data_IF_332068359434
#
_entry.id   IF_332068359434
#
_cell.length_a   1.000
_cell.length_b   1.000
_cell.length_c   1.000
_cell.angle_alpha   90.00
_cell.angle_beta   90.00
_cell.angle_gamma   90.00
#
_symmetry.space_group_name_H-M   'P 1'
#
loop_
_entity.id
_entity.type
_entity.pdbx_description
1 polymer ?
#
# COMPACT_ATOMS: atom_id res chain seq x y z
N UNK A 1 3.53 10.01 10.86
CA UNK A 1 4.51 9.52 9.88
C UNK A 1 4.33 8.26 9.67
N UNK A 2 5.51 7.95 10.82
CA UNK A 2 5.66 6.35 11.16
C UNK A 2 4.61 4.81 11.17
N UNK A 3 3.44 5.70 11.40
CA UNK A 3 2.49 4.31 11.12
C UNK A 3 1.79 4.14 9.35
N UNK A 4 2.31 5.20 8.63
CA UNK A 4 2.03 4.85 7.39
C UNK A 4 2.95 4.09 6.83
N UNK A 5 4.45 3.96 6.65
CA UNK A 5 5.48 3.51 6.27
C UNK A 5 5.34 2.02 6.72
N UNK A 6 5.00 1.64 8.07
CA UNK A 6 4.69 0.41 8.64
C UNK A 6 3.31 -0.11 7.90
N UNK A 7 2.34 -0.02 7.70
CA UNK A 7 1.30 -0.37 6.96
C UNK A 7 1.78 -0.06 5.22
N UNK A 8 2.23 0.76 4.61
CA UNK A 8 2.96 0.16 2.98
C UNK A 8 3.82 -0.98 3.00
N UNK A 9 4.72 -1.25 4.34
CA UNK A 9 5.72 -2.44 4.64
C UNK A 9 5.14 -3.74 4.76
N UNK A 10 4.03 -3.69 5.10
CA UNK A 10 3.12 -4.71 5.59
C UNK A 10 1.74 -4.99 4.36
N UNK A 11 1.68 -4.07 3.28
CA UNK A 11 1.52 -4.57 1.85
C UNK A 11 1.50 -4.84 0.69
N UNK A 12 2.97 -5.16 1.03
CA UNK A 12 3.98 -5.53 0.10
C UNK A 12 3.92 -6.98 0.51
N UNK A 13 3.74 -7.55 1.35
CA UNK A 13 3.93 -8.94 2.36
C UNK A 13 2.44 -9.31 1.20
N UNK A 14 2.04 -8.56 1.48
CA UNK A 14 0.43 -8.78 1.43
C UNK A 14 0.18 -9.69 -0.30
N UNK A 15 0.66 -8.69 -0.97
CA UNK A 15 1.01 -8.76 -2.63
C UNK A 15 1.97 -9.70 -3.15
N UNK A 16 2.59 -9.92 -1.74
CA UNK A 16 3.92 -11.00 -2.81
C UNK A 16 3.15 -12.48 -2.04
N UNK A 17 2.09 -12.65 -1.14
CA UNK A 17 1.38 -13.63 -0.98
C UNK A 17 0.64 -14.02 -2.08
N UNK A 18 -0.28 -13.11 -2.29
CA UNK A 18 -1.41 -13.32 -3.96
C UNK A 18 -0.58 -13.59 -4.76
N UNK A 19 0.89 -13.21 -5.14
CA UNK A 19 1.79 -14.23 -6.00
C UNK A 19 2.26 -15.93 -5.76
N UNK A 20 1.87 -16.08 -4.54
CA UNK A 20 2.21 -17.38 -4.49
C UNK A 20 1.12 -18.39 -5.16
N UNK A 21 0.06 -17.84 -5.49
CA UNK A 21 -0.42 -18.78 -6.68
C UNK A 21 0.36 -18.50 -8.14
N UNK A 22 0.92 -17.87 -8.93
CA UNK A 22 1.65 -17.46 -9.88
C UNK A 22 3.04 -18.21 -9.93
N UNK A 23 3.75 -17.80 -8.68
CA UNK A 23 5.38 -18.43 -8.67
C UNK A 23 5.28 -19.52 -8.06
N UNK A 24 4.61 -19.84 -6.90
CA UNK A 24 4.69 -20.94 -6.15
C UNK A 24 5.55 -20.54 -4.87
N UNK A 25 5.50 -21.06 -3.47
CA UNK A 25 6.02 -20.61 -2.63
C UNK A 25 7.78 -20.51 -2.65
N UNK A 26 8.22 -21.67 -3.44
CA UNK A 26 9.81 -21.55 -3.15
C UNK A 26 10.58 -20.43 -3.69
N UNK A 27 10.39 -20.37 -4.80
CA UNK A 27 10.85 -18.82 -5.72
C UNK A 27 10.74 -17.51 -4.56
N UNK A 28 9.95 -17.08 -4.42
CA UNK A 28 9.35 -16.12 -3.38
C UNK A 28 10.18 -16.53 -2.58
N UNK A 29 10.05 -17.38 -1.42
CA UNK A 29 11.06 -17.72 -0.40
C UNK A 29 12.42 -17.36 -0.56
N UNK A 30 12.84 -18.21 -1.50
CA UNK A 30 14.40 -17.72 -1.81
C UNK A 30 14.74 -16.01 -2.51
N UNK A 31 14.08 -15.52 -2.98
CA UNK A 31 13.95 -14.03 -3.41
C UNK A 31 13.91 -13.01 -1.85
N UNK A 32 12.93 -13.34 -1.39
CA UNK A 32 12.41 -12.54 -0.02
C UNK A 32 13.78 -12.74 1.23
N UNK A 33 14.65 -14.37 1.09
CA UNK A 33 15.74 -14.40 2.05
C UNK A 33 16.75 -13.70 1.89
N UNK A 34 17.50 -13.95 0.60
CA UNK A 34 18.50 -13.89 -0.14
C UNK A 34 18.73 -12.43 -0.53
N UNK A 35 17.59 -11.88 -1.18
CA UNK A 35 17.31 -10.07 -1.71
C UNK A 35 17.06 -9.08 -1.04
N UNK A 36 15.40 -9.45 -0.80
CA UNK A 36 14.86 -8.37 -0.41
C UNK A 36 15.20 -7.96 0.69
N UNK A 37 14.73 -9.25 1.96
CA UNK A 37 15.39 -9.04 3.21
C UNK A 37 16.67 -7.61 3.92
N UNK A 38 17.53 -8.71 3.24
CA UNK A 38 18.79 -7.94 3.77
C UNK A 38 18.90 -6.59 2.90
N UNK A 39 17.98 -6.30 1.91
CA UNK A 39 18.33 -5.10 0.96
C UNK A 39 17.56 -4.39 2.08
N UNK A 40 16.50 -4.69 2.40
CA UNK A 40 15.49 -3.67 3.17
C UNK A 40 16.01 -3.35 4.37
N UNK A 41 16.72 -4.07 4.90
CA UNK A 41 17.34 -4.46 6.36
C UNK A 41 18.22 -3.09 6.55
N UNK A 42 19.27 -3.03 5.47
CA UNK A 42 20.12 -2.31 4.85
C UNK A 42 19.70 -0.85 4.74
N UNK A 43 19.13 -1.08 3.65
CA UNK A 43 18.25 0.42 3.24
C UNK A 43 17.75 1.35 4.96
N UNK A 44 17.02 0.58 5.30
CA UNK A 44 16.21 1.44 6.78
C UNK A 44 17.51 1.60 7.56
N UNK A 45 18.68 0.45 7.99
CA UNK A 45 19.89 1.10 8.88
C UNK A 45 20.44 2.26 8.17
N UNK A 46 20.71 2.35 6.87
CA UNK A 46 21.05 3.57 6.41
C UNK A 46 20.49 4.30 6.43
N UNK A 47 18.84 4.67 5.94
CA UNK A 47 18.08 5.71 6.42
C UNK A 47 17.97 6.51 8.24
N UNK A 48 18.17 5.43 9.11
CA UNK A 48 18.15 5.38 10.33
C UNK A 48 19.57 6.37 10.63
N UNK A 49 20.71 6.03 10.26
CA UNK A 49 21.87 6.96 10.64
C UNK A 49 21.96 7.91 9.88
N UNK A 50 21.16 8.32 8.78
CA UNK A 50 21.54 9.56 8.58
C UNK A 50 20.51 10.36 9.49
N UNK A 51 19.49 9.36 9.80
CA UNK A 51 18.62 10.55 10.24
C UNK A 51 19.12 11.00 11.80
N UNK A 52 19.61 9.98 12.28
CA UNK A 52 20.65 10.15 13.39
C UNK A 52 21.56 11.87 13.13
N UNK A 53 22.20 11.62 11.89
CA UNK A 53 23.34 12.59 11.80
C UNK A 53 22.34 13.88 11.33
N UNK A 54 21.21 13.92 10.59
CA UNK A 54 20.71 14.86 10.04
C UNK A 54 19.01 14.99 9.81
N UNK A 55 18.85 15.30 11.25
CA UNK A 55 16.76 14.87 11.52
C UNK A 55 16.13 15.94 9.92
N UNK A 56 16.66 16.86 9.28
CA UNK A 56 15.91 17.42 8.32
C UNK A 56 15.54 16.37 6.94
N UNK A 57 16.56 15.56 6.86
CA UNK A 57 16.27 14.57 6.47
C UNK A 57 15.42 13.62 6.13
N UNK A 58 14.03 14.23 6.84
CA UNK A 58 12.93 13.09 7.38
C UNK A 58 12.26 13.39 5.84
N UNK A 59 12.16 14.69 4.58
CA UNK A 59 11.23 15.00 3.55
C UNK A 59 11.67 13.48 2.93
N UNK A 60 12.71 13.25 2.32
CA UNK A 60 13.15 12.38 1.80
C UNK A 60 14.26 11.32 1.55
N UNK A 61 14.16 10.67 3.17
CA UNK A 61 15.45 9.74 3.21
C UNK A 61 16.29 8.62 2.89
N UNK A 62 15.23 8.42 2.13
CA UNK A 62 15.59 7.68 0.46
C UNK A 62 16.41 7.94 -0.22
N UNK A 63 16.48 9.81 -1.15
CA UNK A 63 17.20 9.35 -1.60
C UNK A 63 18.55 10.73 -1.58
N UNK A 64 18.07 11.28 -0.17
CA UNK A 64 19.14 11.97 0.51
C UNK A 64 20.29 10.79 1.32
N UNK A 65 19.98 9.47 1.43
CA UNK A 65 21.05 8.46 1.31
C UNK A 65 22.06 8.76 0.56
N UNK A 66 21.14 9.13 -0.84
CA UNK A 66 22.50 8.18 -2.18
C UNK A 66 23.39 10.04 -2.28
N UNK A 67 25.03 9.60 -2.71
CA UNK A 67 26.03 10.65 -3.12
C UNK A 67 25.27 11.45 -4.20
N UNK A 68 25.26 12.96 -4.34
CA UNK A 68 24.75 13.38 -5.46
C UNK A 68 24.70 12.68 -6.71
N UNK A 69 25.85 12.34 -7.08
CA UNK A 69 26.47 11.48 -8.38
C UNK A 69 25.14 10.42 -8.37
N UNK A 70 24.81 9.81 -7.81
CA UNK A 70 24.06 8.17 -7.69
C UNK A 70 22.67 9.03 -7.80
N UNK A 71 22.13 10.20 -7.03
CA UNK A 71 20.47 10.59 -7.40
C UNK A 71 19.83 10.29 -8.51
N UNK A 72 19.91 10.38 -10.08
CA UNK A 72 19.84 10.26 -10.95
C UNK A 72 19.30 9.30 -11.20
N UNK A 73 20.63 8.52 -10.80
CA UNK A 73 20.07 6.40 -11.78
C UNK A 73 19.53 6.09 -10.47
N UNK A 74 19.06 6.51 -9.39
CA UNK A 74 18.36 5.83 -8.36
C UNK A 74 17.33 6.61 -8.94
N UNK A 75 16.85 7.33 -8.99
CA UNK A 75 15.67 7.84 -9.77
C UNK A 75 14.71 7.22 -10.64
N UNK A 76 15.66 7.21 -12.10
CA UNK A 76 15.67 6.03 -12.81
C UNK A 76 15.25 4.94 -12.64
N UNK A 77 16.13 4.10 -11.72
CA UNK A 77 15.68 2.52 -10.78
C UNK A 77 14.34 2.71 -10.36
N UNK A 78 14.21 3.47 -9.29
CA UNK A 78 13.16 3.60 -8.00
C UNK A 78 11.79 4.27 -9.43
N UNK A 79 11.75 4.81 -10.56
CA UNK A 79 10.58 4.73 -11.17
C UNK A 79 10.24 3.54 -12.25
N UNK A 80 11.68 2.39 -13.06
CA UNK A 80 11.80 1.53 -13.08
C UNK A 80 10.56 0.36 -11.98
N UNK A 81 11.00 0.36 -10.90
CA UNK A 81 10.80 -0.50 -9.87
C UNK A 81 8.96 0.00 -9.69
N UNK A 82 8.65 1.06 -9.58
CA UNK A 82 7.28 1.55 -9.58
C UNK A 82 6.58 1.24 -10.78
N UNK A 83 7.02 0.91 -12.04
CA UNK A 83 6.57 0.33 -13.03
C UNK A 83 6.32 -1.28 -12.94
N UNK A 84 7.12 -1.47 -12.85
CA UNK A 84 6.78 -3.38 -12.63
C UNK A 84 6.16 -3.82 -11.40
N UNK A 85 6.14 -2.71 -10.20
CA UNK A 85 4.93 -2.86 -8.84
C UNK A 85 3.87 -2.91 -9.70
N UNK A 86 3.51 -1.66 -10.75
CA UNK A 86 1.82 -1.69 -11.14
C UNK A 86 1.73 -2.28 -12.17
N UNK A 87 2.39 -3.13 -12.76
CA UNK A 87 2.09 -4.33 -13.70
C UNK A 87 1.91 -5.74 -12.89
N UNK A 88 2.31 -6.16 -11.57
CA UNK A 88 2.34 -6.96 -10.60
C UNK A 88 0.89 -7.14 -10.13
N UNK A 89 0.38 -5.74 -9.85
CA UNK A 89 -1.23 -5.39 -9.61
C UNK A 89 -2.17 -5.38 -10.32
N UNK A 90 -1.75 -4.83 -11.55
CA UNK A 90 -2.93 -5.06 -12.54
C UNK A 90 -3.04 -7.00 -12.67
N UNK A 91 -1.95 -7.53 -12.96
CA UNK A 91 -1.63 -8.70 -12.91
C UNK A 91 -2.42 -9.37 -12.31
N UNK A 92 -2.37 -8.99 -11.11
CA UNK A 92 -3.18 -9.77 -10.10
C UNK A 92 -4.60 -9.17 -10.11
N UNK A 93 -4.92 -8.09 -10.01
CA UNK A 93 -6.53 -8.18 -10.67
C UNK A 93 -7.05 -8.68 -11.64
N UNK A 94 -6.49 -9.23 -12.81
CA UNK A 94 -6.82 -9.95 -13.97
C UNK A 94 -7.22 -11.24 -13.34
N UNK A 95 -6.32 -11.66 -12.47
CA UNK A 95 -6.70 -12.95 -11.57
C UNK A 95 -7.70 -13.63 -10.72
N UNK A 96 -7.79 -12.62 -10.10
CA UNK A 96 -8.91 -12.43 -9.04
C UNK A 96 -10.21 -12.09 -9.94
N UNK A 97 -10.02 -11.37 -10.92
CA UNK A 97 -11.03 -11.79 -11.35
C UNK A 97 -11.68 -12.58 -12.54
N UNK A 98 -10.67 -13.09 -12.63
CA UNK A 98 -10.93 -14.54 -13.79
C UNK A 98 -11.48 -15.81 -12.25
N UNK A 99 -10.95 -15.74 -11.24
CA UNK A 99 -11.40 -16.45 -9.77
C UNK A 99 -13.04 -16.18 -9.59
N UNK A 100 -13.35 -14.91 -9.60
CA UNK A 100 -14.54 -14.17 -9.45
C UNK A 100 -15.83 -14.93 -10.77
N UNK A 101 -15.76 -14.32 -11.62
CA UNK A 101 -16.12 -15.26 -12.33
C UNK A 101 -16.36 -16.81 -12.67
N UNK A 102 -15.11 -17.18 -12.57
CA UNK A 102 -15.36 -18.77 -12.22
C UNK A 102 -16.32 -19.56 -10.62
N UNK A 103 -16.18 -18.65 -10.36
CA UNK A 103 -16.89 -18.82 -8.56
C UNK A 103 -18.37 -18.26 -9.37
N UNK A 104 -19.00 -17.48 -10.12
CA UNK A 104 -20.02 -17.04 -10.15
C UNK A 104 -20.62 -15.78 -9.91
N UNK A 105 -19.71 -14.75 -9.34
CA UNK A 105 -19.58 -13.81 -8.75
C UNK A 105 -19.69 -12.27 -10.03
N UNK A 106 -19.22 -12.53 -11.23
CA UNK A 106 -18.94 -11.81 -12.04
C UNK A 106 -19.62 -11.99 -13.43
N UNK A 107 -20.19 -11.17 -14.37
CA UNK A 107 -20.93 -11.86 -15.43
C UNK A 107 -19.60 -12.29 -16.66
N UNK A 108 -19.66 -13.12 -17.24
CA UNK A 108 -18.81 -13.97 -17.82
C UNK A 108 -17.96 -12.90 -18.52
N UNK A 109 -16.77 -12.54 -18.71
CA UNK A 109 -16.28 -11.57 -19.51
C UNK A 109 -15.13 -11.58 -20.49
N UNK A 110 -14.95 -11.41 -21.42
CA UNK A 110 -13.67 -11.51 -22.78
C UNK A 110 -12.55 -11.79 -21.97
N UNK A 111 -12.31 -12.88 -21.84
CA UNK A 111 -10.45 -13.20 -21.29
C UNK A 111 -9.71 -13.58 -22.31
N UNK A 112 -8.94 -12.94 -22.52
CA UNK A 112 -7.51 -13.38 -23.96
C UNK A 112 -6.59 -13.58 -23.01
N UNK A 113 -5.93 -14.84 -23.48
CA UNK A 113 -5.09 -15.52 -23.13
C UNK A 113 -3.74 -14.81 -23.93
N UNK A 114 -2.54 -13.99 -23.03
CA UNK A 114 -1.94 -13.35 -23.79
C UNK A 114 -0.92 -14.73 -23.96
N UNK A 115 -0.60 -15.40 -23.33
CA UNK A 115 0.27 -17.38 -23.65
C UNK A 115 -0.06 -18.37 -23.61
N UNK A 116 -0.04 -19.04 -24.68
CA UNK A 116 -0.86 -20.80 -24.95
C UNK A 116 -0.12 -21.71 -23.78
N UNK A 117 1.15 -21.05 -23.62
CA UNK A 117 1.93 -22.65 -22.60
C UNK A 117 1.76 -21.35 -21.03
N UNK A 118 1.76 -20.62 -21.10
CA UNK A 118 1.26 -20.37 -19.06
C UNK A 118 -0.38 -19.45 -18.65
N UNK A 119 -0.78 -20.35 -17.63
CA UNK A 119 -1.66 -19.64 -17.14
C UNK A 119 -2.16 -18.89 -16.55
N UNK A 120 -0.89 -17.99 -16.28
CA UNK A 120 -0.99 -16.65 -15.74
C UNK A 120 -0.78 -15.49 -16.24
N UNK A 121 -0.75 -15.69 -18.02
CA UNK A 121 -0.72 -14.48 -18.71
C UNK A 121 -2.40 -13.91 -19.37
N UNK A 122 -2.98 -13.41 -17.99
CA UNK A 122 -4.04 -13.21 -18.43
C UNK A 122 -4.38 -11.89 -18.40
N UNK A 123 -5.34 -11.28 -19.86
CA UNK A 123 -5.69 -9.94 -20.42
C UNK A 123 -7.13 -9.81 -20.71
N UNK A 124 -7.68 -8.81 -19.73
CA UNK A 124 -8.99 -8.87 -19.44
C UNK A 124 -9.37 -7.19 -19.72
N UNK A 125 -9.25 -6.87 -21.08
CA UNK A 125 -9.43 -5.61 -21.37
C UNK A 125 -10.90 -4.45 -20.74
N UNK A 126 -12.07 -5.20 -20.25
CA UNK A 126 -12.83 -4.46 -19.47
C UNK A 126 -12.01 -3.63 -18.42
N UNK A 127 -11.62 -4.70 -17.36
CA UNK A 127 -11.12 -4.19 -16.23
C UNK A 127 -10.05 -3.33 -16.50
N UNK A 128 -8.58 -3.59 -17.23
CA UNK A 128 -7.89 -2.65 -17.69
C UNK A 128 -8.67 -1.34 -17.99
N UNK A 129 -9.79 -0.93 -18.38
CA UNK A 129 -10.55 0.46 -18.63
C UNK A 129 -11.05 1.17 -17.39
N UNK A 130 -11.23 0.38 -16.88
CA UNK A 130 -11.99 0.14 -15.57
C UNK A 130 -10.65 0.38 -14.29
N UNK A 131 -9.60 -0.21 -14.70
CA UNK A 131 -8.20 0.32 -13.49
C UNK A 131 -8.10 1.71 -14.03
N UNK A 132 -8.24 1.96 -15.18
CA UNK A 132 -7.27 2.80 -15.90
C UNK A 132 -8.37 4.52 -15.20
N UNK A 133 -9.83 4.29 -15.87
CA UNK A 133 -10.79 5.15 -15.50
C UNK A 133 -10.37 5.56 -14.00
N UNK A 134 -10.83 4.58 -12.67
CA UNK A 134 -10.46 4.55 -11.60
C UNK A 134 -9.11 5.50 -11.06
N UNK A 135 -8.43 4.94 -11.65
CA UNK A 135 -6.84 5.48 -11.57
C UNK A 135 -6.91 7.05 -11.75
N UNK A 136 -7.56 7.46 -13.52
CA UNK A 136 -7.28 9.07 -13.45
C UNK A 136 -8.52 9.66 -12.43
N UNK A 137 -9.65 8.94 -11.94
CA UNK A 137 -10.32 10.01 -10.81
C UNK A 137 -9.53 10.54 -9.77
N UNK A 138 -9.21 8.96 -9.42
CA UNK A 138 -8.13 9.83 -8.18
C UNK A 138 -7.34 10.39 -8.22
N UNK A 139 -6.18 10.83 -9.08
CA UNK A 139 -5.64 11.77 -9.64
C UNK A 139 -5.86 12.84 -9.67
N UNK A 140 -7.22 13.23 -10.22
CA UNK A 140 -8.12 14.28 -10.40
C UNK A 140 -8.52 14.96 -9.13
N UNK A 141 -8.77 13.68 -8.22
CA UNK A 141 -9.84 14.52 -6.92
C UNK A 141 -8.87 14.93 -6.07
N UNK A 142 -7.68 14.17 -5.63
CA UNK A 142 -6.52 14.40 -5.12
C UNK A 142 -5.33 15.19 -5.11
N UNK A 143 -5.21 15.73 -6.29
CA UNK A 143 -4.56 16.62 -6.75
C UNK A 143 -2.59 16.73 -5.83
N UNK A 144 -3.05 16.65 -4.74
CA UNK A 144 -1.41 16.64 -3.81
C UNK A 144 -1.36 14.96 -2.89
N UNK A 145 0.00 14.86 -3.46
CA UNK A 145 0.56 12.90 -2.70
C UNK A 145 0.11 13.40 -1.63
N UNK A 146 0.22 14.03 -0.24
CA UNK A 146 -0.19 13.87 1.03
C UNK A 146 -1.43 13.46 0.99
N UNK A 147 -2.56 13.91 0.42
CA UNK A 147 -4.17 13.72 0.47
C UNK A 147 -4.23 12.22 -0.39
N UNK A 148 -3.63 11.86 -1.45
CA UNK A 148 -3.79 10.51 -1.70
C UNK A 148 -3.04 9.54 -1.00
N UNK A 149 -1.99 10.25 0.23
CA UNK A 149 -1.48 8.99 1.37
C UNK A 149 -2.35 8.54 2.58
N UNK A 150 -3.25 9.56 2.89
CA UNK A 150 -4.25 9.55 3.61
C UNK A 150 -5.18 8.24 3.05
N UNK A 151 -5.84 8.67 2.03
CA UNK A 151 -6.72 7.74 1.75
C UNK A 151 -6.55 6.64 1.24
N UNK A 152 -5.17 6.58 0.72
CA UNK A 152 -4.40 4.81 0.74
C UNK A 152 -4.38 4.05 2.24
N UNK A 153 -3.72 4.69 3.10
CA UNK A 153 -3.40 4.36 4.93
C UNK A 153 -5.08 3.34 4.63
N UNK A 154 -6.14 4.27 4.86
CA UNK A 154 -7.35 3.85 5.09
C UNK A 154 -8.30 2.72 4.39
N UNK A 155 -7.68 2.54 2.98
CA UNK A 155 -8.16 1.60 2.53
C UNK A 155 -7.37 0.70 3.12
N UNK A 156 -6.02 0.58 2.64
CA UNK A 156 -5.16 -0.63 3.39
C UNK A 156 -5.54 -0.90 4.74
N UNK A 157 -5.90 -0.30 6.12
CA UNK A 157 -6.38 -0.66 7.02
C UNK A 157 -7.40 -1.22 7.31
N UNK A 158 -8.20 -0.79 5.91
CA UNK A 158 -9.70 -1.87 5.77
C UNK A 158 -9.34 -2.93 5.31
N UNK A 159 -8.77 -3.38 4.54
CA UNK A 159 -8.68 -3.94 3.68
C UNK A 159 -8.13 -5.40 4.85
N UNK A 160 -6.45 -5.17 6.07
CA UNK A 160 -6.45 -5.80 6.73
C UNK A 160 -7.49 -5.93 7.77
N UNK A 161 -8.11 -5.39 8.06
CA UNK A 161 -9.33 -5.44 9.01
C UNK A 161 -10.23 -6.95 8.57
N UNK A 162 -10.64 -6.57 7.36
CA UNK A 162 -11.41 -7.66 6.73
C UNK A 162 -10.81 -8.91 6.16
N UNK A 163 -9.33 -8.78 5.90
CA UNK A 163 -8.46 -9.86 6.13
C UNK A 163 -8.38 -10.88 7.53
N UNK A 164 -7.97 -9.64 8.70
CA UNK A 164 -7.98 -10.91 9.93
C UNK A 164 -9.88 -11.55 10.01
N UNK A 165 -10.89 -10.69 9.95
CA UNK A 165 -12.16 -11.38 10.02
C UNK A 165 -12.08 -12.27 9.09
N UNK A 166 -11.46 -12.82 7.88
CA UNK A 166 -11.88 -13.62 7.08
C UNK A 166 -10.90 -14.75 7.45
N UNK A 167 -9.76 -14.51 7.80
CA UNK A 167 -9.05 -15.46 8.09
C UNK A 167 -9.51 -16.06 9.61
N UNK A 168 -9.73 -15.59 10.61
CA UNK A 168 -11.06 -15.90 11.66
C UNK A 168 -11.62 -16.83 11.44
N UNK A 169 -12.43 -16.73 10.05
CA UNK A 169 -13.35 -17.42 9.79
C UNK A 169 -13.11 -18.73 9.10
N UNK A 170 -11.55 -18.49 8.02
CA UNK A 170 -11.32 -20.11 7.34
C UNK A 170 -10.81 -20.71 8.29
N UNK A 171 -10.14 -20.53 9.42
CA UNK A 171 -9.75 -21.00 10.79
C UNK A 171 -10.36 -21.87 11.69
N UNK A 172 -12.06 -20.88 11.91
CA UNK A 172 -12.24 -21.75 12.18
C UNK A 172 -13.52 -22.53 11.59
N UNK A 173 -14.00 -22.42 10.01
CA UNK A 173 -14.94 -23.13 9.11
C UNK A 173 -14.19 -24.14 8.74
N UNK A 174 -13.01 -24.00 8.06
CA UNK A 174 -12.42 -24.81 7.08
C UNK A 174 -11.07 -25.88 8.17
N UNK A 175 -10.09 -25.31 8.87
CA UNK A 175 -9.22 -25.55 9.43
C UNK A 175 -9.49 -25.96 10.94
N UNK A 176 -10.99 -25.92 11.47
CA UNK A 176 -11.60 -26.57 12.60
C UNK A 176 -10.87 -26.20 13.61
N UNK A 177 -10.18 -25.15 13.69
CA UNK A 177 -9.30 -24.70 15.31
C UNK A 177 -10.63 -24.57 16.27
N UNK A 178 -9.96 -24.62 17.53
CA UNK A 178 -10.45 -24.04 18.83
C UNK A 178 -11.66 -23.06 18.91
N UNK A 179 -12.28 -22.72 19.42
CA UNK A 179 -12.89 -21.53 19.49
C UNK A 179 -12.06 -20.38 20.16
N UNK A 180 -11.01 -20.59 21.17
CA UNK A 180 -10.23 -20.03 22.02
C UNK A 180 -9.13 -19.89 20.94
N UNK A 181 -8.69 -20.63 20.65
CA UNK A 181 -7.52 -20.23 19.52
C UNK A 181 -8.27 -19.01 18.84
N UNK A 182 -8.99 -19.55 17.97
CA UNK A 182 -9.87 -18.22 16.59
C UNK A 182 -9.76 -17.00 17.64
N UNK A 183 -10.26 -17.14 18.87
CA UNK A 183 -10.53 -15.69 19.36
C UNK A 183 -9.27 -15.25 19.73
N UNK A 184 -8.27 -15.43 20.24
CA UNK A 184 -6.55 -15.21 20.46
C UNK A 184 -6.54 -14.57 19.32
N UNK A 185 -6.48 -15.38 18.44
CA UNK A 185 -6.02 -15.31 16.94
C UNK A 185 -6.66 -13.41 16.40
N UNK A 186 -7.64 -13.44 16.62
CA UNK A 186 -8.80 -12.35 15.91
C UNK A 186 -8.50 -11.06 17.05
N UNK A 187 -8.16 -11.25 18.17
CA UNK A 187 -8.28 -10.26 19.44
C UNK A 187 -6.63 -9.93 19.09
N UNK A 188 -5.76 -10.95 18.76
CA UNK A 188 -4.46 -10.32 18.29
C UNK A 188 -4.20 -9.25 17.09
N UNK A 189 -5.01 -9.66 15.84
CA UNK A 189 -4.91 -9.32 14.65
C UNK A 189 -5.91 -7.91 14.89
N UNK A 190 -7.03 -7.73 15.62
CA UNK A 190 -7.81 -6.36 15.59
C UNK A 190 -7.10 -5.49 16.40
N UNK A 191 -6.37 -6.05 17.21
CA UNK A 191 -5.99 -5.07 18.31
C UNK A 191 -4.58 -4.23 17.74
N UNK A 192 -3.89 -4.58 16.82
CA UNK A 192 -3.21 -3.76 15.93
C UNK A 192 -4.20 -3.26 14.68
N UNK A 193 -4.76 -3.52 13.98
CA UNK A 193 -5.63 -3.25 13.03
C UNK A 193 -6.49 -2.00 13.36
N UNK A 194 -7.23 -2.07 14.37
CA UNK A 194 -8.50 -1.27 14.81
C UNK A 194 -7.87 -0.36 14.75
N UNK A 195 -6.51 -0.12 16.25
CA UNK A 195 -6.43 1.45 16.41
C UNK A 195 -5.62 2.15 14.80
N UNK A 196 -5.07 1.20 14.17
CA UNK A 196 -4.31 1.76 12.69
C UNK A 196 -5.59 1.91 11.85
N UNK A 197 -7.01 2.01 12.07
CA UNK A 197 -7.64 2.10 11.20
C UNK A 197 -8.49 3.41 11.57
N UNK A 198 -8.77 3.47 13.18
CA UNK A 198 -9.32 4.50 13.84
C UNK A 198 -7.98 5.95 13.70
N UNK A 199 -6.96 5.66 14.16
CA UNK A 199 -5.79 6.83 13.04
C UNK A 199 -6.00 7.71 11.91
N UNK A 200 -6.57 6.64 10.93
CA UNK A 200 -6.24 7.41 9.65
C UNK A 200 -8.16 7.72 9.85
N UNK A 201 -8.84 7.06 10.40
CA UNK A 201 -10.89 7.82 10.29
C UNK A 201 -10.70 9.38 10.77
N UNK A 202 -10.40 9.61 11.45
CA UNK A 202 -9.90 11.20 12.06
C UNK A 202 -9.81 11.97 10.95
N UNK A 203 -8.82 11.28 10.18
CA UNK A 203 -8.45 12.40 9.30
C UNK A 203 -9.46 12.48 8.11
N UNK A 204 -10.07 11.78 7.74
CA UNK A 204 -11.19 12.09 6.93
C UNK A 204 -12.58 12.76 7.70
N UNK A 205 -13.18 12.58 8.90
CA UNK A 205 -13.92 12.99 9.15
C UNK A 205 -13.05 14.42 9.39
N UNK A 206 -12.59 14.73 9.73
CA UNK A 206 -12.46 16.17 9.30
C UNK A 206 -12.15 17.24 8.54
N UNK A 207 -11.84 16.27 7.44
CA UNK A 207 -11.07 16.72 5.90
C UNK A 207 -12.56 16.79 5.42
N UNK A 208 -13.89 16.08 5.36
CA UNK A 208 -14.95 15.56 5.09
C UNK A 208 -15.96 16.69 5.62
N UNK A 209 -16.55 16.98 6.95
CA UNK A 209 -16.61 17.69 7.94
C UNK A 209 -16.46 19.37 7.14
N UNK A 210 -15.00 19.43 7.04
CA UNK A 210 -13.91 20.87 6.50
C UNK A 210 -15.04 20.95 5.17
N UNK A 211 -14.88 19.60 3.64
CA UNK A 211 -15.29 20.27 2.68
C UNK A 211 -16.88 20.86 2.51
N UNK A 212 -17.55 19.55 3.65
CA UNK A 212 -19.07 19.46 3.70
C UNK A 212 -19.92 20.80 4.54
N UNK A 213 -18.96 21.35 4.80
CA UNK A 213 -19.33 22.72 6.02
C UNK A 213 -18.70 23.75 5.19
N UNK A 214 -17.70 23.57 4.16
CA UNK A 214 -16.87 25.17 3.55
C UNK A 214 -16.90 24.64 1.54
N UNK A 215 -17.39 25.71 1.18
CA UNK A 215 -17.22 25.58 -0.22
C UNK A 215 -16.20 26.04 -0.36
N UNK A 216 -15.25 26.50 -1.77
CA UNK A 216 -13.77 25.91 -1.98
C UNK A 216 -12.67 27.18 -1.04
N UNK A 217 -13.21 28.12 -0.73
CA UNK A 217 -12.68 29.06 0.03
C UNK A 217 -11.94 28.57 1.09
N UNK A 218 -11.90 27.73 1.66
CA UNK A 218 -11.47 27.56 3.42
C UNK A 218 -10.28 25.69 3.86
N UNK A 219 -10.13 25.60 2.48
CA UNK A 219 -9.46 24.49 2.66
C UNK A 219 -7.98 24.93 2.84
N UNK A 220 -7.95 25.85 2.45
CA UNK A 220 -6.68 26.36 2.73
C UNK A 220 -5.95 27.04 4.42
N UNK A 221 -7.21 27.33 5.31
CA UNK A 221 -7.03 27.41 6.69
C UNK A 221 -6.44 26.30 7.51
N UNK A 222 -7.12 25.14 7.14
CA UNK A 222 -6.22 23.70 8.08
C UNK A 222 -4.87 23.79 7.59
N UNK A 223 -4.27 23.83 6.46
CA UNK A 223 -3.04 23.77 5.91
C UNK A 223 -1.67 24.57 6.89
N UNK A 224 -2.39 25.74 6.88
CA UNK A 224 -1.33 26.82 7.71
C UNK A 224 -1.58 26.28 8.94
N UNK A 225 -2.29 25.77 9.37
CA UNK A 225 -1.90 25.46 11.88
C UNK A 225 -1.60 23.80 11.24
N UNK A 226 -0.99 22.82 10.25
CA UNK A 226 -0.06 21.88 10.59
C UNK A 226 1.63 22.83 10.23
N UNK A 227 1.80 23.69 9.23
CA UNK A 227 2.48 24.12 9.09
C UNK A 227 2.98 25.26 9.92
N UNK A 228 2.79 26.10 10.75
CA UNK A 228 2.53 26.64 12.09
C UNK A 228 3.55 25.44 13.02
N UNK A 229 2.74 24.79 13.38
CA UNK A 229 3.62 23.59 14.16
C UNK A 229 4.80 22.98 14.56
N UNK A 230 5.54 23.27 13.06
CA UNK A 230 6.98 23.15 12.89
C UNK A 230 7.82 24.38 13.99
N UNK A 231 8.91 24.01 14.41
CA UNK A 231 9.61 25.18 14.70
C UNK A 231 10.30 25.99 13.87
N UNK A 232 10.43 27.29 13.77
CA UNK A 232 11.03 28.32 12.83
C UNK A 232 12.44 27.53 12.64
N UNK A 233 12.70 27.03 11.30
CA UNK A 233 14.40 26.88 10.97
C UNK A 233 14.99 28.29 11.27
N UNK A 234 16.10 27.88 11.84
CA UNK A 234 16.77 28.94 12.06
C UNK A 234 18.09 29.57 10.63
N UNK A 235 17.97 31.30 11.01
CA UNK A 235 18.77 31.56 9.52
C UNK A 235 20.08 31.12 9.18
N UNK A 236 19.88 30.39 8.26
CA UNK A 236 21.27 30.22 7.65
C UNK A 236 22.68 31.59 7.55
N UNK A 237 23.66 31.75 8.57
CA UNK A 237 24.43 32.69 8.23
C UNK A 237 25.69 31.96 7.25
#
# INVERSE_FOLDING_TARGET
MLWGAVVLAITGVEALYADMGHFGKLPIRIAWFIAVLPSLVLNYFGQGALLLKNPEAIKNPFFLLAPDWALIPLLILATLATVIASQAVISGVFSLTRQAVRLGYLSPMRIIHTSEMESGQIYIPAINWILYIAVVIVIVSFEHSSNLAAAYGIAVTGTMVLTSILCCTVARKNWHWNKIAVLLMCVGFLFIDVPLFSANLEKIVSRWLATAHAGPCHVYHYDNLEERALPPAAPHA
#
